data_IF_741791473089
#
_entry.id   IF_741791473089
#
_cell.length_a   1.000
_cell.length_b   1.000
_cell.length_c   1.000
_cell.angle_alpha   90.00
_cell.angle_beta   90.00
_cell.angle_gamma   90.00
#
_symmetry.space_group_name_H-M   'P 1'
#
loop_
_entity.id
_entity.type
_entity.pdbx_description
1 polymer ?
#
# COMPACT_ATOMS: atom_id res chain seq x y z
N UNK A 1 -14.00 21.66 -14.03
CA UNK A 1 -15.50 20.74 -14.05
C UNK A 1 -14.07 19.68 -13.29
N UNK A 2 -14.55 18.29 -12.88
CA UNK A 2 -13.82 17.27 -12.42
C UNK A 2 -12.96 17.06 -13.39
N UNK A 3 -12.96 17.05 -14.48
CA UNK A 3 -11.58 16.34 -14.89
C UNK A 3 -10.68 17.50 -14.91
N UNK A 4 -10.87 18.45 -14.87
CA UNK A 4 -9.99 19.90 -15.18
C UNK A 4 -8.81 19.97 -13.96
N UNK A 5 -10.30 19.64 -12.73
CA UNK A 5 -9.38 19.35 -11.31
C UNK A 5 -8.35 18.09 -11.00
N UNK A 6 -8.79 17.12 -11.59
CA UNK A 6 -8.03 16.01 -11.18
C UNK A 6 -6.95 16.42 -12.57
N UNK A 7 -7.02 16.85 -13.78
CA UNK A 7 -5.09 17.16 -14.64
C UNK A 7 -4.74 18.43 -13.76
N UNK A 8 -5.38 19.57 -13.17
CA UNK A 8 -4.85 20.14 -11.93
C UNK A 8 -3.84 19.88 -11.58
N UNK A 9 -4.12 18.56 -10.25
CA UNK A 9 -3.76 17.62 -9.00
C UNK A 9 -2.74 16.70 -9.83
N UNK A 10 -2.95 15.96 -11.03
CA UNK A 10 -1.90 15.05 -11.57
C UNK A 10 -0.77 16.13 -12.36
N UNK A 11 -0.95 16.97 -12.35
CA UNK A 11 0.11 17.73 -13.19
C UNK A 11 1.05 18.26 -12.10
N UNK A 12 0.93 18.20 -10.74
CA UNK A 12 1.55 18.95 -9.46
C UNK A 12 2.99 17.61 -8.83
N UNK A 13 4.17 18.57 -9.12
CA UNK A 13 5.27 17.43 -8.86
C UNK A 13 5.60 17.37 -7.14
N UNK A 14 4.92 17.68 -6.25
CA UNK A 14 4.19 17.20 -4.73
C UNK A 14 3.70 16.37 -4.79
N UNK A 15 2.81 15.79 -5.54
CA UNK A 15 2.10 14.32 -5.53
C UNK A 15 2.69 13.06 -6.18
N UNK A 16 4.42 12.76 -6.52
CA UNK A 16 4.99 11.95 -7.35
C UNK A 16 5.95 12.09 -6.28
N UNK A 17 6.37 10.67 -5.99
CA UNK A 17 8.01 10.31 -5.64
C UNK A 17 8.80 10.08 -6.64
N UNK A 18 10.34 10.52 -6.14
CA UNK A 18 11.29 10.01 -7.39
C UNK A 18 11.13 8.66 -7.45
N UNK A 19 11.59 8.98 -9.13
CA UNK A 19 12.06 8.16 -9.79
C UNK A 19 13.15 7.43 -9.42
N UNK A 20 13.19 6.61 -7.92
CA UNK A 20 14.53 5.74 -8.00
C UNK A 20 14.03 4.45 -7.14
N UNK A 21 15.58 3.96 -6.51
CA UNK A 21 14.97 3.29 -5.38
C UNK A 21 14.48 3.30 -4.19
N UNK A 22 15.09 4.89 -3.87
CA UNK A 22 14.76 5.53 -2.55
C UNK A 22 13.31 5.68 -2.82
N UNK A 23 12.89 6.62 -3.63
CA UNK A 23 11.49 7.15 -4.17
C UNK A 23 10.63 5.90 -3.78
N UNK A 24 10.66 4.81 -4.53
CA UNK A 24 10.18 3.60 -3.94
C UNK A 24 9.84 2.94 -2.73
N UNK A 25 10.91 3.05 -2.09
CA UNK A 25 11.31 2.17 -0.66
C UNK A 25 10.28 3.28 0.28
N UNK A 26 10.10 5.18 -0.07
CA UNK A 26 9.27 5.89 0.38
C UNK A 26 7.61 5.37 0.40
N UNK A 27 7.69 4.56 -0.92
CA UNK A 27 6.17 4.38 -1.21
C UNK A 27 5.57 3.12 -0.57
N UNK A 28 6.41 2.48 -0.25
CA UNK A 28 6.29 1.19 0.84
C UNK A 28 5.94 1.53 2.24
N UNK A 29 6.94 2.80 2.65
CA UNK A 29 7.23 3.37 4.03
C UNK A 29 5.65 3.71 3.86
N UNK A 30 4.95 4.51 3.15
CA UNK A 30 4.00 5.67 3.34
C UNK A 30 2.74 4.74 3.47
N UNK A 31 2.32 3.83 2.77
CA UNK A 31 1.67 2.71 2.49
C UNK A 31 1.94 1.60 4.01
N UNK A 32 3.00 1.63 4.70
CA UNK A 32 3.01 0.87 5.69
C UNK A 32 2.16 1.76 7.46
N UNK A 33 3.06 3.10 6.96
CA UNK A 33 2.40 3.97 7.80
C UNK A 33 0.79 4.40 8.13
N UNK A 34 0.47 4.33 7.11
CA UNK A 34 -1.22 4.17 6.82
C UNK A 34 -1.48 2.84 7.51
N UNK A 35 -1.15 2.03 6.96
CA UNK A 35 -2.01 0.32 7.62
C UNK A 35 -1.50 0.53 8.96
N UNK A 36 -0.46 1.09 9.77
CA UNK A 36 -0.26 1.21 11.25
C UNK A 36 -1.09 2.25 12.01
N UNK A 37 -1.64 3.16 11.25
CA UNK A 37 -2.46 4.59 11.64
C UNK A 37 -3.91 3.86 11.76
N UNK A 38 -3.96 3.03 11.16
CA UNK A 38 -5.00 2.77 10.65
C UNK A 38 -5.57 1.31 11.86
N UNK A 39 -4.64 0.61 12.00
CA UNK A 39 -4.89 -0.55 12.96
C UNK A 39 -4.84 0.16 14.73
N UNK A 40 -4.01 1.04 14.48
CA UNK A 40 -3.99 2.12 15.83
C UNK A 40 -5.46 2.05 16.68
N UNK A 41 -5.88 2.97 15.57
CA UNK A 41 -7.16 2.93 15.33
C UNK A 41 -8.71 2.26 15.64
N UNK A 42 -8.79 1.06 14.53
CA UNK A 42 -8.93 -0.37 14.46
C UNK A 42 -10.37 -0.49 15.36
N UNK A 43 -9.33 -1.00 16.69
CA UNK A 43 -9.86 -1.04 18.06
C UNK A 43 -11.25 -0.33 18.47
N UNK A 44 -11.54 0.75 18.13
CA UNK A 44 -12.83 1.77 18.55
C UNK A 44 -13.40 1.84 17.45
N UNK A 45 -14.04 1.57 16.40
CA UNK A 45 -14.75 0.88 14.94
C UNK A 45 -15.06 -0.12 14.55
N UNK A 46 -14.03 -1.48 15.25
CA UNK A 46 -14.57 -2.72 14.79
C UNK A 46 -14.52 -3.64 16.10
N UNK A 47 -15.40 -4.62 16.26
CA UNK A 47 -15.52 -5.17 17.74
C UNK A 47 -14.75 -6.58 16.96
N UNK A 48 -14.85 -6.65 15.97
CA UNK A 48 -14.55 -8.17 15.87
C UNK A 48 -13.01 -7.98 14.40
N UNK A 49 -12.07 -8.30 14.52
CA UNK A 49 -10.90 -8.06 13.97
C UNK A 49 -9.76 -9.15 13.66
N UNK A 50 -9.59 -9.13 12.07
CA UNK A 50 -8.38 -10.95 12.05
C UNK A 50 -7.46 -10.40 13.06
N UNK A 51 -6.84 -12.00 13.06
CA UNK A 51 -5.80 -12.17 14.35
C UNK A 51 -4.48 -12.20 12.96
N UNK A 52 -4.59 -12.39 11.68
CA UNK A 52 -3.56 -12.11 10.94
C UNK A 52 -3.29 -10.52 10.17
N UNK A 53 -1.98 -10.58 11.38
CA UNK A 53 -1.27 -8.89 10.46
C UNK A 53 -1.14 -9.17 8.85
N UNK A 54 -0.83 -7.63 8.63
CA UNK A 54 -0.48 -7.70 7.24
C UNK A 54 0.42 -6.70 7.28
N UNK A 55 1.72 -6.66 6.06
CA UNK A 55 2.72 -6.14 5.74
C UNK A 55 2.83 -5.56 3.99
N UNK A 56 3.43 -4.89 3.92
CA UNK A 56 3.55 -4.12 2.56
C UNK A 56 4.66 -4.63 2.17
N UNK A 57 4.60 -5.07 0.75
CA UNK A 57 6.25 -5.60 -0.01
C UNK A 57 5.99 -5.05 -0.87
N UNK A 58 7.22 -5.16 -1.97
CA UNK A 58 7.27 -4.49 -3.36
C UNK A 58 7.24 -6.12 -4.18
N UNK A 59 6.87 -4.94 -4.87
CA UNK A 59 6.31 -6.40 -5.73
C UNK A 59 7.29 -6.74 -6.85
N UNK A 60 7.37 -8.14 -7.36
CA UNK A 60 9.94 -8.31 -7.75
C UNK A 60 9.42 -7.84 -8.66
N UNK A 61 10.36 -7.09 -8.99
CA UNK A 61 11.27 -6.14 -10.18
C UNK A 61 10.69 -6.93 -11.48
N UNK A 62 11.16 -8.09 -11.68
CA UNK A 62 10.91 -9.06 -12.49
C UNK A 62 9.38 -8.99 -13.22
N UNK A 63 8.40 -8.75 -12.39
CA UNK A 63 7.19 -8.82 -12.46
C UNK A 63 6.65 -7.68 -12.39
N UNK A 64 7.28 -6.21 -11.82
CA UNK A 64 6.87 -4.83 -11.86
C UNK A 64 6.03 -4.66 -13.59
N UNK A 65 6.84 -4.32 -14.47
CA UNK A 65 6.01 -4.21 -15.76
C UNK A 65 4.90 -4.88 -16.06
N UNK A 66 4.53 -5.83 -15.78
CA UNK A 66 3.21 -6.49 -16.16
C UNK A 66 2.01 -6.54 -15.12
N UNK A 67 2.73 -6.18 -13.53
CA UNK A 67 1.63 -6.39 -12.53
C UNK A 67 0.78 -4.89 -12.33
N UNK A 68 -0.60 -5.11 -11.70
CA UNK A 68 -1.31 -4.40 -11.16
C UNK A 68 -0.49 -3.26 -10.50
N UNK A 69 -0.51 -1.86 -10.35
CA UNK A 69 0.07 -1.19 -9.65
C UNK A 69 0.11 -1.20 -8.27
N UNK A 70 -1.24 -2.39 -7.65
CA UNK A 70 -1.01 -2.80 -6.19
C UNK A 70 -1.69 -3.89 -6.24
N UNK A 71 -1.66 -4.95 -5.40
CA UNK A 71 -2.50 -6.39 -5.31
C UNK A 71 -2.61 -7.04 -3.61
N UNK A 72 -3.51 -7.34 -3.09
CA UNK A 72 -3.66 -8.09 -2.47
C UNK A 72 -3.24 -9.75 -2.22
N UNK A 73 -2.85 -10.19 -1.50
CA UNK A 73 -1.74 -11.96 -1.10
C UNK A 73 -2.83 -12.35 0.16
N UNK A 74 -3.53 -12.93 0.25
CA UNK A 74 -4.16 -13.30 1.99
C UNK A 74 -3.25 -14.34 2.56
N UNK A 75 -3.52 -13.95 3.85
CA UNK A 75 -2.77 -14.56 5.39
C UNK A 75 -2.27 -16.37 4.72
N UNK A 76 -1.10 -16.24 5.18
CA UNK A 76 -1.16 -18.44 4.98
C UNK A 76 -2.08 -19.14 5.85
N UNK A 77 -2.91 -20.14 5.62
CA UNK A 77 -3.88 -20.74 6.38
C UNK A 77 -3.44 -21.49 7.65
N UNK A 78 -1.92 -21.78 7.48
CA UNK A 78 -0.85 -22.20 9.01
C UNK A 78 -0.75 -20.95 9.79
N UNK A 79 -1.13 -19.99 9.11
CA UNK A 79 -0.36 -18.67 9.68
C UNK A 79 0.92 -18.27 9.97
N UNK A 80 1.38 -19.16 9.34
CA UNK A 80 2.75 -18.69 9.27
C UNK A 80 3.40 -17.21 8.15
N UNK A 81 2.53 -16.70 7.65
CA UNK A 81 2.84 -15.79 6.49
C UNK A 81 1.22 -14.88 7.26
N UNK A 82 1.97 -13.41 7.51
CA UNK A 82 0.68 -12.25 7.72
C UNK A 82 0.09 -12.18 5.98
N UNK A 83 -1.10 -11.56 5.70
CA UNK A 83 -1.74 -10.71 4.72
C UNK A 83 -0.39 -10.22 3.79
N UNK A 84 -0.54 -10.04 2.74
CA UNK A 84 0.36 -8.93 1.99
C UNK A 84 -0.51 -8.23 1.12
N UNK A 85 0.37 -6.86 1.20
CA UNK A 85 -0.09 -5.33 0.15
C UNK A 85 1.08 -5.49 -0.63
N UNK A 86 1.06 -5.87 -1.53
CA UNK A 86 2.10 -5.48 -3.08
C UNK A 86 1.87 -4.25 -3.57
N UNK A 87 3.13 -3.40 -3.68
CA UNK A 87 2.82 -2.36 -4.18
C UNK A 87 4.39 -1.87 -4.85
#
# INVERSE_FOLDING_TARGET
>A
GYTDAMEAYSSRPEFYYEDSDEGRQQILDDYQAILDEFDAEMHRIFNIRPEAGMEVVRIPEFKEKTSPGAYYQQPSLDGTRPGRFFA
#
